data_IF_220573304471
#
_entry.id   IF_220573304471
#
_cell.length_a   1.000
_cell.length_b   1.000
_cell.length_c   1.000
_cell.angle_alpha   90.00
_cell.angle_beta   90.00
_cell.angle_gamma   90.00
#
_symmetry.space_group_name_H-M   'P 1'
#
loop_
_entity.id
_entity.type
_entity.pdbx_description
1 polymer ?
#
# COMPACT_ATOMS: atom_id res chain seq x y z
N UNK A 1 8.59 6.33 27.10
CA UNK A 1 9.66 6.15 25.93
C UNK A 1 9.41 5.16 25.59
N UNK A 2 8.85 4.52 24.11
CA UNK A 2 8.77 5.38 22.52
C UNK A 2 8.01 5.27 22.02
N UNK A 3 7.37 6.15 21.92
CA UNK A 3 6.61 6.68 20.58
C UNK A 3 7.33 6.60 19.53
N UNK A 4 7.64 6.91 18.41
CA UNK A 4 8.34 7.03 17.14
C UNK A 4 9.32 5.86 16.90
N UNK A 5 9.61 4.52 17.30
CA UNK A 5 11.17 3.59 16.65
C UNK A 5 9.72 3.37 15.11
N UNK A 6 10.34 4.15 13.87
CA UNK A 6 9.68 3.24 13.14
C UNK A 6 10.08 1.98 13.00
N UNK A 7 8.91 1.04 12.78
CA UNK A 7 8.71 -0.51 12.46
C UNK A 7 10.57 -0.57 11.45
N UNK A 8 11.42 -1.43 12.20
CA UNK A 8 12.50 -1.74 11.26
C UNK A 8 12.23 -2.84 10.78
N UNK A 9 11.32 -2.48 10.20
CA UNK A 9 10.54 -3.59 8.79
C UNK A 9 12.06 -4.05 8.11
N UNK A 10 12.86 -5.26 8.07
CA UNK A 10 13.78 -5.23 6.66
C UNK A 10 13.65 -4.62 5.58
N UNK A 11 14.20 -3.91 4.73
CA UNK A 11 13.20 -3.68 3.96
C UNK A 11 12.88 -4.14 2.75
N UNK A 12 12.14 -5.20 3.25
CA UNK A 12 11.58 -6.17 2.16
C UNK A 12 9.77 -6.04 1.78
N UNK A 13 8.88 -5.42 2.65
CA UNK A 13 7.84 -5.05 2.07
C UNK A 13 7.40 -3.56 0.85
N UNK A 14 8.48 -2.64 1.02
CA UNK A 14 8.26 -1.55 0.04
C UNK A 14 8.94 -2.13 -1.24
N UNK A 15 10.32 -3.26 -1.24
CA UNK A 15 10.89 -3.90 -2.45
C UNK A 15 10.38 -5.19 -3.15
N UNK A 16 9.54 -5.37 -2.26
CA UNK A 16 8.12 -6.76 -2.94
C UNK A 16 7.71 -6.04 -3.80
N UNK A 17 6.85 -5.07 -3.03
CA UNK A 17 6.09 -4.46 -4.11
C UNK A 17 6.37 -3.56 -5.04
N UNK A 18 7.57 -2.85 -4.85
CA UNK A 18 8.58 -2.43 -6.32
C UNK A 18 8.67 -3.73 -7.08
N UNK A 19 9.22 -4.38 -6.79
CA UNK A 19 9.11 -6.09 -7.65
C UNK A 19 7.77 -6.06 -8.61
N UNK A 20 7.08 -6.37 -8.00
CA UNK A 20 5.39 -6.50 -8.51
C UNK A 20 5.01 -5.38 -9.53
N UNK A 21 5.36 -4.47 -9.08
CA UNK A 21 4.99 -3.04 -9.94
C UNK A 21 6.21 -3.52 -11.17
N UNK A 22 7.33 -3.32 -10.98
CA UNK A 22 8.03 -3.82 -12.40
C UNK A 22 7.95 -4.60 -12.82
N UNK A 23 7.39 -5.49 -12.39
CA UNK A 23 6.79 -7.33 -13.45
C UNK A 23 5.78 -6.56 -14.28
N UNK A 24 4.80 -6.04 -13.77
CA UNK A 24 3.66 -5.60 -14.43
C UNK A 24 3.87 -4.31 -15.01
N UNK A 25 4.85 -3.56 -15.06
CA UNK A 25 5.21 -2.51 -15.99
C UNK A 25 5.64 -3.43 -17.05
N UNK A 26 6.48 -3.92 -16.83
CA UNK A 26 7.70 -4.88 -18.14
C UNK A 26 6.04 -6.06 -18.74
N UNK A 27 5.21 -6.67 -18.40
CA UNK A 27 4.30 -7.03 -18.97
C UNK A 27 3.08 -6.32 -19.74
N UNK A 28 3.37 -5.07 -19.72
CA UNK A 28 1.55 -3.98 -20.07
C UNK A 28 0.67 -3.71 -19.43
N UNK A 29 0.69 -5.08 -18.24
CA UNK A 29 -0.55 -4.83 -17.23
C UNK A 29 -0.93 -3.29 -16.33
N UNK A 30 0.54 -2.57 -16.16
CA UNK A 30 0.06 -1.24 -15.45
C UNK A 30 0.53 -0.31 -16.48
N UNK A 31 0.10 1.16 -16.42
CA UNK A 31 0.09 2.45 -16.32
C UNK A 31 1.81 2.71 -17.14
N UNK A 32 2.33 2.71 -18.12
CA UNK A 32 3.74 3.92 -18.47
C UNK A 32 3.64 4.62 -17.56
N UNK A 33 5.33 4.74 -17.15
CA UNK A 33 5.90 5.85 -16.46
C UNK A 33 5.54 6.11 -15.08
N UNK A 34 4.92 5.14 -14.70
CA UNK A 34 5.05 4.96 -13.25
C UNK A 34 6.77 4.45 -12.74
N UNK A 35 7.05 4.42 -11.88
CA UNK A 35 8.66 4.74 -10.92
C UNK A 35 7.97 3.22 -9.53
N UNK A 36 8.74 2.05 -9.91
CA UNK A 36 8.54 1.15 -8.80
C UNK A 36 8.43 1.43 -7.57
N UNK A 37 9.60 1.75 -7.41
CA UNK A 37 10.27 2.30 -5.58
C UNK A 37 9.09 3.02 -5.15
N UNK A 38 8.74 4.38 -6.13
CA UNK A 38 8.32 5.24 -5.38
C UNK A 38 6.29 4.33 -4.84
N UNK A 39 5.81 3.46 -6.24
CA UNK A 39 4.89 2.86 -5.96
C UNK A 39 4.77 2.32 -5.33
N UNK A 40 6.21 1.50 -4.67
CA UNK A 40 6.28 0.43 -3.75
C UNK A 40 6.47 1.36 -2.14
N UNK A 41 7.22 1.99 -1.93
CA UNK A 41 6.98 2.86 -0.85
C UNK A 41 5.87 3.38 -0.65
N UNK A 42 4.84 4.00 -1.32
CA UNK A 42 3.27 4.34 -1.37
C UNK A 42 2.75 2.82 -0.91
N UNK A 43 2.63 1.98 -1.56
CA UNK A 43 1.97 0.92 -0.96
C UNK A 43 2.29 0.06 0.29
N UNK A 44 3.31 0.48 0.30
CA UNK A 44 3.61 -0.32 1.97
C UNK A 44 3.44 0.78 2.73
N UNK A 45 3.62 1.96 2.58
CA UNK A 45 2.79 2.98 4.43
C UNK A 45 1.27 2.88 4.52
N UNK A 46 0.38 2.46 2.94
CA UNK A 46 -0.69 1.95 3.14
C UNK A 46 -0.83 0.67 3.70
N UNK A 47 -0.14 -0.01 3.45
CA UNK A 47 -0.22 -1.42 4.51
C UNK A 47 0.05 -1.46 5.58
N UNK A 48 1.23 -0.56 6.08
CA UNK A 48 1.28 -0.37 7.17
C UNK A 48 0.07 0.10 8.42
N UNK A 49 -0.26 0.71 7.79
CA UNK A 49 -1.54 1.84 7.88
C UNK A 49 -2.68 1.16 8.20
N UNK A 50 -2.85 0.31 7.13
CA UNK A 50 -4.31 -0.31 7.46
C UNK A 50 -3.92 -2.05 8.67
N UNK A 51 -2.84 -2.36 8.54
CA UNK A 51 -2.32 -3.27 10.01
C UNK A 51 -2.14 -2.61 11.56
N UNK A 52 -1.91 -1.24 11.61
CA UNK A 52 -1.98 -0.71 12.23
C UNK A 52 -2.98 -0.44 13.22
N UNK A 53 -4.61 0.21 12.09
CA UNK A 53 -5.63 0.43 12.51
C UNK A 53 -6.65 -0.65 12.76
N UNK A 54 -5.98 -1.80 12.06
CA UNK A 54 -6.69 -3.62 12.34
C UNK A 54 -6.21 -4.05 13.89
N UNK A 55 -4.80 -3.36 14.18
CA UNK A 55 -4.39 -4.27 15.18
C UNK A 55 -5.15 -3.47 16.62
N UNK A 56 -5.44 -1.88 16.43
CA UNK A 56 -6.13 -1.33 17.79
C UNK A 56 -7.22 -1.18 17.58
N UNK A 57 -8.05 -1.88 16.35
CA UNK A 57 -9.46 -2.47 16.14
C UNK A 57 -9.69 -3.93 17.47
N UNK A 58 -8.76 -4.71 16.60
CA UNK A 58 -8.88 -6.03 17.90
C UNK A 58 -8.46 -5.84 19.18
N UNK A 59 -7.45 -5.03 19.40
CA UNK A 59 -7.03 -4.57 20.86
C UNK A 59 -8.86 -3.79 21.78
N UNK A 60 -9.56 -3.47 20.56
CA UNK A 60 -10.55 -2.98 21.42
C UNK A 60 -11.69 -4.05 21.28
N UNK A 61 -11.39 -5.36 20.55
CA UNK A 61 -12.62 -6.15 20.71
C UNK A 61 -13.65 -6.10 19.42
N UNK A 62 -13.37 -4.89 18.36
CA UNK A 62 -14.07 -4.39 17.24
C UNK A 62 -13.88 -6.07 16.15
N UNK A 63 -14.79 -6.31 15.78
CA UNK A 63 -14.38 -7.01 14.10
C UNK A 63 -14.41 -5.75 13.14
N UNK A 64 -12.84 -6.09 13.14
CA UNK A 64 -12.21 -4.91 11.41
C UNK A 64 -12.09 -6.68 10.35
N UNK A 65 -12.16 -6.17 9.41
CA UNK A 65 -11.61 -6.85 8.05
C UNK A 65 -10.64 -6.26 7.68
N UNK A 66 -9.14 -6.85 8.11
CA UNK A 66 -8.51 -6.46 7.41
C UNK A 66 -8.17 -6.42 5.56
N UNK A 67 -8.37 -7.69 5.20
CA UNK A 67 -8.64 -7.76 3.79
C UNK A 67 -9.68 -6.85 2.76
N UNK A 68 -10.60 -6.52 4.00
CA UNK A 68 -11.72 -5.60 3.30
C UNK A 68 -10.76 -4.26 3.31
N UNK A 69 -10.44 -3.74 4.22
CA UNK A 69 -9.75 -2.78 4.40
C UNK A 69 -8.61 -2.82 3.43
N UNK A 70 -7.35 -3.49 2.79
CA UNK A 70 -6.61 -3.61 2.21
C UNK A 70 -7.17 -3.54 0.71
N UNK A 71 -8.43 -3.90 0.47
CA UNK A 71 -8.73 -4.30 -1.17
C UNK A 71 -9.17 -2.58 -1.28
N UNK A 72 -10.04 -2.06 -0.29
CA UNK A 72 -10.27 -1.46 -0.43
C UNK A 72 -9.09 0.19 -0.97
N UNK A 73 -7.81 -0.01 -0.27
CA UNK A 73 -7.03 1.10 -0.58
C UNK A 73 -6.64 0.68 -2.01
N UNK A 74 -6.22 -0.81 -2.30
CA UNK A 74 -5.48 -0.78 -3.54
C UNK A 74 -6.85 -0.77 -4.82
N UNK A 75 -7.50 -0.43 -4.37
CA UNK A 75 -8.70 0.38 -5.36
C UNK A 75 -8.85 1.89 -5.39
N UNK A 76 -7.73 2.15 -4.75
CA UNK A 76 -7.70 3.70 -4.95
C UNK A 76 -6.50 3.99 -5.48
N UNK A 77 -5.51 3.33 -5.19
CA UNK A 77 -4.14 3.72 -6.41
C UNK A 77 -3.81 3.18 -7.13
N UNK A 78 -4.78 2.24 -8.27
CA UNK A 78 -4.44 2.33 -9.96
C UNK A 78 -4.87 3.37 -10.48
N UNK A 79 -6.00 3.79 -10.36
CA UNK A 79 -6.53 5.42 -10.33
C UNK A 79 -6.08 6.12 -10.30
N UNK A 80 -5.76 6.50 -9.43
CA UNK A 80 -5.18 8.03 -9.07
C UNK A 80 -6.51 8.73 -8.56
N UNK A 81 -5.67 9.30 -7.53
CA UNK A 81 -6.65 10.75 -6.67
C UNK A 81 -7.70 11.57 -7.62
N UNK A 82 -6.49 11.74 -8.78
CA UNK A 82 -7.39 12.79 -9.70
C UNK A 82 -6.89 12.28 -11.21
N UNK A 83 -7.52 10.79 -11.27
CA UNK A 83 -7.94 10.70 -13.34
C UNK A 83 -9.25 11.57 -13.38
N UNK A 84 -9.44 13.01 -13.28
CA UNK A 84 -10.00 13.29 -14.46
C UNK A 84 -9.74 13.48 -15.70
N UNK A 85 -9.63 12.52 -16.46
CA UNK A 85 -9.52 12.73 -17.98
C UNK A 85 -10.99 13.66 -18.25
N UNK A 86 -10.10 15.25 -18.32
CA UNK A 86 -11.44 15.70 -19.09
C UNK A 86 -11.31 15.31 -20.93
N UNK A 87 -12.12 15.33 -21.28
CA UNK A 87 -12.43 15.23 -22.78
C UNK A 87 -12.54 16.38 -22.97
#
# INVERSE_FOLDING_TARGET
MKAGRPLSEEPYVAQIFADIIESGARSGELAPGLVPERVGSLLRDVYFDALYRWSQHTQAGRASELDGELQAALKVLPYGIASVEHV
#
